data_IF_228866404824
#
_entry.id   IF_228866404824
#
_cell.length_a   1.000
_cell.length_b   1.000
_cell.length_c   1.000
_cell.angle_alpha   90.00
_cell.angle_beta   90.00
_cell.angle_gamma   90.00
#
_symmetry.space_group_name_H-M   'P 1'
#
loop_
_entity.id
_entity.type
_entity.pdbx_description
1 polymer ?
#
# COMPACT_ATOMS: atom_id res chain seq x y z
N UNK A 1 19.99 4.07 5.76
CA UNK A 1 18.61 4.53 4.39
C UNK A 1 17.69 5.15 5.59
N UNK A 2 17.21 6.25 4.95
CA UNK A 2 15.63 6.97 5.94
C UNK A 2 14.85 5.96 4.72
N UNK A 3 13.77 4.83 5.24
CA UNK A 3 12.74 4.28 4.43
C UNK A 3 11.47 4.60 5.04
N UNK A 4 10.85 5.31 4.20
CA UNK A 4 9.06 5.37 4.47
C UNK A 4 8.57 3.99 4.15
N UNK A 5 7.69 3.65 4.86
CA UNK A 5 6.77 2.57 5.34
C UNK A 5 5.60 2.79 4.75
N UNK A 6 4.78 1.81 4.13
CA UNK A 6 3.54 2.06 3.87
C UNK A 6 2.77 0.97 4.10
N UNK A 7 1.39 0.85 4.86
CA UNK A 7 0.49 -0.37 4.73
C UNK A 7 -0.63 -0.07 4.52
N UNK A 8 -1.76 -0.57 4.36
CA UNK A 8 -3.10 -0.42 3.63
C UNK A 8 -4.21 -1.48 4.53
N UNK A 9 -4.68 -1.68 5.12
CA UNK A 9 -5.52 -3.13 6.15
C UNK A 9 -6.26 -3.32 4.84
N UNK A 10 -6.62 -4.80 4.90
CA UNK A 10 -7.97 -4.85 4.74
C UNK A 10 -9.01 -4.38 5.13
N UNK A 11 -9.22 -3.68 5.92
CA UNK A 11 -10.34 -2.56 6.55
C UNK A 11 -10.97 -1.59 5.60
N UNK A 12 -9.77 -1.04 4.66
CA UNK A 12 -9.42 -0.37 3.50
C UNK A 12 -10.46 1.29 4.22
N UNK A 13 -9.47 1.52 5.29
CA UNK A 13 -9.80 2.70 6.00
C UNK A 13 -9.04 3.88 5.53
N UNK A 14 -7.80 3.56 6.07
CA UNK A 14 -6.75 4.47 6.24
C UNK A 14 -5.33 3.55 4.84
N UNK A 15 -4.18 4.61 5.29
CA UNK A 15 -2.96 4.13 4.32
C UNK A 15 -2.26 4.52 5.36
N UNK A 16 -1.56 3.46 6.03
CA UNK A 16 -0.61 3.61 7.11
C UNK A 16 0.45 4.59 6.73
N UNK A 17 1.53 5.22 7.03
CA UNK A 17 2.98 5.48 6.68
C UNK A 17 3.53 6.00 8.25
N UNK A 18 5.00 5.31 8.07
CA UNK A 18 5.96 5.29 9.23
C UNK A 18 7.54 5.53 8.41
N UNK A 19 8.21 6.38 9.09
CA UNK A 19 9.47 6.44 8.59
C UNK A 19 10.61 5.82 9.51
N UNK A 20 11.55 5.37 9.03
CA UNK A 20 12.77 4.28 10.22
C UNK A 20 13.63 4.26 9.23
N UNK A 21 14.82 4.67 10.06
CA UNK A 21 16.23 4.58 9.82
C UNK A 21 16.53 3.32 9.81
N UNK A 22 17.38 2.49 8.78
CA UNK A 22 18.05 1.22 9.28
C UNK A 22 19.04 0.58 7.77
N UNK A 23 20.29 0.15 8.28
CA UNK A 23 20.97 -0.27 7.48
C UNK A 23 20.29 -1.73 6.25
N UNK A 24 19.17 -2.03 6.27
CA UNK A 24 18.80 -3.64 5.70
C UNK A 24 18.46 -4.29 6.81
N UNK A 25 19.46 -3.96 7.56
CA UNK A 25 19.33 -5.80 8.87
C UNK A 25 18.93 -5.68 10.73
N UNK A 26 19.29 -3.97 10.25
CA UNK A 26 19.07 -3.50 12.05
C UNK A 26 18.34 -1.88 11.78
N UNK A 27 17.39 -2.11 12.63
CA UNK A 27 16.32 -0.58 12.83
C UNK A 27 17.64 0.23 13.50
N UNK A 28 18.02 1.17 13.17
CA UNK A 28 18.60 2.18 14.18
C UNK A 28 18.09 3.52 14.54
N UNK A 29 16.79 3.80 14.05
CA UNK A 29 16.12 4.57 15.12
C UNK A 29 14.29 5.11 14.13
N UNK A 30 13.29 5.23 14.58
CA UNK A 30 12.33 5.45 14.41
C UNK A 30 11.82 6.52 14.56
N UNK A 31 11.07 7.17 12.87
CA UNK A 31 10.84 7.76 12.39
C UNK A 31 9.46 8.37 13.07
N UNK A 32 8.86 9.61 12.47
CA UNK A 32 7.51 10.07 12.11
C UNK A 32 6.34 8.42 11.72
N UNK A 33 5.22 8.44 12.25
CA UNK A 33 4.20 7.84 11.48
C UNK A 33 2.88 8.43 11.81
N UNK A 34 1.83 7.80 10.80
CA UNK A 34 0.87 8.38 11.15
C UNK A 34 -0.09 8.20 9.70
N UNK A 35 -1.48 8.07 9.54
CA UNK A 35 -2.09 7.94 8.52
C UNK A 35 -2.97 8.90 7.55
N UNK A 36 -3.36 8.38 6.37
CA UNK A 36 -4.45 9.26 5.80
C UNK A 36 -5.79 8.32 5.37
N UNK A 37 -6.80 8.51 5.92
CA UNK A 37 -8.11 8.18 5.14
C UNK A 37 -7.97 7.70 3.73
N UNK A 38 -8.23 6.39 3.25
CA UNK A 38 -8.89 6.25 2.31
C UNK A 38 -10.13 7.48 1.56
N UNK A 39 -9.57 7.98 0.28
CA UNK A 39 -10.88 8.26 -0.15
C UNK A 39 -12.02 7.47 -0.66
N UNK A 40 -12.97 7.64 -0.72
CA UNK A 40 -14.12 6.73 -1.08
C UNK A 40 -14.37 6.03 -1.99
N UNK A 41 -13.48 6.71 -3.82
CA UNK A 41 -13.56 6.69 -4.66
C UNK A 41 -12.28 5.25 -4.88
N UNK A 42 -11.32 4.87 -4.08
CA UNK A 42 -10.11 4.24 -4.05
C UNK A 42 -10.65 3.07 -3.18
N UNK A 43 -11.46 3.31 -2.42
CA UNK A 43 -12.19 1.88 -1.36
C UNK A 43 -13.01 1.14 -2.20
N UNK A 44 -13.66 1.75 -3.23
CA UNK A 44 -15.01 1.36 -4.12
C UNK A 44 -13.90 0.29 -5.26
N UNK A 45 -13.15 0.98 -5.67
CA UNK A 45 -12.41 0.33 -6.22
C UNK A 45 -11.58 -1.07 -6.13
N UNK A 46 -11.05 -0.74 -4.90
CA UNK A 46 -10.49 -1.60 -3.67
C UNK A 46 -11.32 -2.69 -3.72
N UNK A 47 -12.65 -2.68 -3.62
CA UNK A 47 -13.71 -3.71 -3.20
C UNK A 47 -14.50 -4.36 -4.66
N UNK A 48 -14.26 -3.46 -5.39
CA UNK A 48 -14.49 -4.11 -6.41
C UNK A 48 -13.71 -5.31 -7.10
N UNK A 49 -12.31 -4.76 -7.31
CA UNK A 49 -11.13 -5.40 -7.21
C UNK A 49 -11.39 -6.89 -6.55
N UNK A 50 -11.23 -6.28 -5.35
CA UNK A 50 -11.59 -7.93 -4.10
C UNK A 50 -13.15 -8.82 -4.60
N UNK A 51 -13.93 -8.37 -4.96
CA UNK A 51 -15.39 -9.49 -5.59
C UNK A 51 -14.53 -10.09 -6.83
N UNK A 52 -14.15 -9.26 -7.82
CA UNK A 52 -13.79 -10.01 -9.07
C UNK A 52 -12.79 -10.98 -9.02
N UNK A 53 -11.19 -10.52 -7.97
CA UNK A 53 -10.52 -11.66 -7.57
C UNK A 53 -10.95 -12.65 -7.42
N UNK A 54 -12.54 -13.06 -6.13
CA UNK A 54 -12.95 -13.90 -5.30
C UNK A 54 -13.63 -14.78 -6.15
N UNK A 55 -13.59 -14.00 -7.45
CA UNK A 55 -14.73 -15.08 -8.44
C UNK A 55 -13.85 -15.48 -9.46
N UNK A 56 -12.38 -14.95 -9.74
CA UNK A 56 -11.40 -15.13 -10.88
C UNK A 56 -11.04 -16.31 -10.78
N UNK A 57 -11.39 -17.20 -11.90
CA UNK A 57 -10.71 -18.44 -12.66
C UNK A 57 -9.32 -18.57 -12.71
N UNK A 58 -8.52 -19.35 -11.72
CA UNK A 58 -6.85 -19.51 -11.57
C UNK A 58 -6.59 -19.66 -13.55
N UNK A 59 -5.59 -18.82 -13.61
CA UNK A 59 -5.10 -19.80 -15.11
C UNK A 59 -5.83 -18.81 -16.28
N UNK A 60 -6.52 -17.76 -16.40
CA UNK A 60 -7.28 -17.39 -16.87
C UNK A 60 -6.65 -16.06 -17.36
N UNK A 61 -6.53 -14.51 -18.02
CA UNK A 61 -6.07 -13.53 -17.86
C UNK A 61 -6.89 -12.42 -16.54
N UNK A 62 -5.91 -11.77 -16.21
CA UNK A 62 -6.41 -11.28 -15.09
C UNK A 62 -7.55 -10.14 -15.27
N UNK A 63 -8.18 -9.88 -14.41
CA UNK A 63 -9.36 -8.78 -14.57
C UNK A 63 -9.05 -7.43 -14.81
N UNK A 64 -9.35 -6.84 -15.36
CA UNK A 64 -9.30 -5.21 -16.17
C UNK A 64 -8.93 -4.70 -14.89
N UNK A 65 -9.86 -4.60 -13.61
CA UNK A 65 -10.07 -4.21 -12.30
C UNK A 65 -8.74 -3.85 -12.24
N UNK A 66 -7.39 -5.32 -12.23
CA UNK A 66 -6.68 -4.95 -11.01
C UNK A 66 -5.85 -3.90 -11.66
N UNK A 67 -5.57 -3.55 -12.69
CA UNK A 67 -4.80 -2.66 -12.93
C UNK A 67 -5.13 -1.05 -12.47
N UNK A 68 -6.40 -1.19 -13.01
CA UNK A 68 -6.93 -0.07 -12.02
C UNK A 68 -7.10 0.38 -10.45
N UNK A 69 -7.16 -0.42 -10.10
CA UNK A 69 -6.97 -0.91 -8.10
C UNK A 69 -5.38 -0.51 -8.25
N UNK A 70 -4.64 -1.49 -8.95
CA UNK A 70 -2.79 -1.06 -9.20
C UNK A 70 -2.67 0.38 -8.71
N UNK A 71 -3.03 1.15 -9.84
CA UNK A 71 -3.07 2.44 -10.64
C UNK A 71 -3.66 3.43 -9.21
N UNK A 72 -4.76 3.23 -8.86
CA UNK A 72 -5.97 3.69 -7.97
C UNK A 72 -4.80 3.96 -6.48
N UNK A 73 -4.48 2.76 -5.65
CA UNK A 73 -3.66 2.56 -4.78
C UNK A 73 -2.31 3.22 -4.68
N UNK A 74 -1.71 2.86 -5.68
CA UNK A 74 -0.35 3.74 -5.85
C UNK A 74 -0.30 5.34 -5.76
N UNK A 75 -1.61 5.83 -6.41
CA UNK A 75 -1.54 7.10 -6.58
C UNK A 75 -2.10 7.58 -5.05
N UNK A 76 -2.79 7.00 -4.01
CA UNK A 76 -3.84 7.20 -3.24
C UNK A 76 -2.12 7.75 -1.98
N UNK A 77 -1.56 6.69 -2.23
CA UNK A 77 -0.14 6.38 -1.22
C UNK A 77 0.87 7.48 -1.63
N UNK A 78 0.91 7.81 -2.77
CA UNK A 78 1.42 8.60 -3.10
C UNK A 78 0.78 10.70 -2.68
N UNK A 79 -0.07 10.25 -2.50
CA UNK A 79 -0.87 12.01 -2.14
C UNK A 79 -0.77 11.90 -0.57
N UNK A 80 -0.87 10.43 -0.20
CA UNK A 80 -0.85 10.25 1.53
C UNK A 80 0.80 10.72 2.22
N UNK A 81 1.47 10.19 1.32
CA UNK A 81 2.70 10.56 1.25
C UNK A 81 3.52 12.25 1.57
N UNK A 82 2.80 12.41 0.15
CA UNK A 82 3.09 14.55 -0.19
C UNK A 82 3.08 15.17 1.29
N UNK A 83 1.30 14.89 1.34
CA UNK A 83 0.96 15.27 2.83
C UNK A 83 1.89 15.06 4.32
N UNK A 84 1.79 13.78 4.18
CA UNK A 84 2.81 13.47 5.68
C UNK A 84 4.20 14.01 5.31
N UNK A 85 4.94 13.87 4.55
CA UNK A 85 6.23 14.35 4.46
C UNK A 85 6.15 15.90 4.70
N UNK A 86 5.12 16.66 4.00
CA UNK A 86 5.06 18.13 4.49
C UNK A 86 4.70 18.35 5.94
N UNK A 87 3.76 17.40 6.48
CA UNK A 87 3.49 18.11 7.66
C UNK A 87 4.58 17.92 8.87
N UNK A 88 5.63 16.72 8.48
CA UNK A 88 6.78 16.55 9.13
C UNK A 88 7.99 17.26 8.37
N UNK A 89 8.15 18.30 7.85
CA UNK A 89 8.86 19.27 6.92
C UNK A 89 9.96 18.59 6.31
N UNK A 90 9.57 17.89 5.49
CA UNK A 90 10.32 16.33 4.99
C UNK A 90 9.87 16.41 3.48
N UNK A 91 10.94 15.82 2.50
CA UNK A 91 10.62 15.83 1.24
C UNK A 91 11.46 14.48 0.87
N UNK A 92 11.20 14.23 -0.51
CA UNK A 92 11.36 12.61 -1.51
C UNK A 92 12.89 12.82 -1.52
N UNK A 93 13.53 13.90 -1.63
CA UNK A 93 14.98 13.78 -1.59
C UNK A 93 15.81 13.33 -0.26
N UNK A 94 14.99 13.09 0.80
CA UNK A 94 15.90 12.60 1.93
C UNK A 94 15.07 11.12 1.84
N UNK A 95 14.34 10.84 1.37
CA UNK A 95 13.88 9.13 1.54
C UNK A 95 14.52 8.29 0.88
N UNK A 96 15.47 7.39 0.86
CA UNK A 96 16.34 6.72 0.36
C UNK A 96 15.24 5.32 -0.67
N UNK A 97 14.49 4.54 0.20
CA UNK A 97 13.69 3.81 0.10
C UNK A 97 12.33 3.44 -0.03
N UNK A 98 11.20 3.67 -0.54
CA UNK A 98 9.99 3.31 -0.02
C UNK A 98 9.71 1.75 0.02
N UNK A 99 9.14 1.33 1.28
CA UNK A 99 8.33 -0.27 1.35
C UNK A 99 7.30 0.06 1.27
N UNK A 100 6.76 -0.56 0.31
CA UNK A 100 4.54 -0.45 -0.38
C UNK A 100 4.65 -2.09 0.11
N UNK A 101 3.77 -2.07 1.44
CA UNK A 101 3.02 -3.43 1.33
C UNK A 101 1.82 -3.54 -0.01
N UNK A 102 1.22 -2.34 -0.21
CA UNK A 102 0.06 -2.08 -0.67
C UNK A 102 -1.64 -2.62 -0.26
N UNK A 103 -1.99 -3.04 -1.61
CA UNK A 103 -3.54 -3.44 -0.96
C UNK A 103 -3.99 -5.18 -0.90
N UNK A 104 -3.62 -5.61 -0.43
CA UNK A 104 -4.25 -6.79 -0.34
C UNK A 104 -5.55 -6.93 -1.30
N UNK A 105 -5.73 -7.74 -2.50
CA UNK A 105 -7.16 -8.00 -3.31
C UNK A 105 -7.35 -9.39 -3.32
N UNK A 106 -6.40 -10.25 -3.06
CA UNK A 106 -6.61 -11.87 -2.80
C UNK A 106 -5.63 -12.59 -1.99
N UNK A 107 -5.89 -13.25 -1.00
CA UNK A 107 -4.51 -14.57 -0.32
C UNK A 107 -5.44 -15.42 -0.34
N UNK A 108 -4.96 -16.13 -1.03
CA UNK A 108 -5.17 -17.86 -0.65
C UNK A 108 -4.05 -18.65 -0.64
N UNK A 109 -4.62 -19.35 0.78
CA UNK A 109 -3.61 -20.12 1.42
C UNK A 109 -2.89 -21.30 0.00
N UNK A 110 -2.05 -21.92 0.13
CA UNK A 110 -1.62 -23.09 -0.78
C UNK A 110 -2.60 -24.38 0.09
N UNK A 111 -2.61 -24.88 -1.12
CA UNK A 111 -3.25 -26.07 -0.67
C UNK A 111 -2.91 -27.49 -0.93
N UNK A 112 -2.74 -28.65 -0.47
CA UNK A 112 -1.77 -29.74 -0.93
C UNK A 112 -2.10 -29.35 -2.06
N UNK A 113 -1.24 -30.07 -3.14
CA UNK A 113 -1.44 -30.39 -4.80
C UNK A 113 -1.96 -28.76 -5.25
N UNK A 114 -2.05 -27.49 -4.99
CA UNK A 114 -2.41 -26.60 -5.58
C UNK A 114 -1.71 -25.27 -5.47
#
# INVERSE_FOLDING_TARGET
MRVLGFMTGTSLDACDMAILETDGETISAFGPAGDRKLTEAVRDIALAATREALQWTRGTPEPAIFEEAALAVAREHFEAAEGFLAEHGLSWTQIDLIGMHGQTVLHERPHEGR
#
